data_IF_519828198672
#
_entry.id   IF_519828198672
#
_cell.length_a   1.000
_cell.length_b   1.000
_cell.length_c   1.000
_cell.angle_alpha   90.00
_cell.angle_beta   90.00
_cell.angle_gamma   90.00
#
_symmetry.space_group_name_H-M   'P 1'
#
loop_
_entity.id
_entity.type
_entity.pdbx_description
1 polymer ?
#
# COMPACT_ATOMS: atom_id res chain seq x y z
N UNK A 1 6.96 -6.48 14.74
CA UNK A 1 5.62 -6.78 15.23
C UNK A 1 5.03 -7.84 14.40
N UNK A 2 3.85 -8.96 15.10
CA UNK A 2 3.18 -9.70 14.07
C UNK A 2 2.68 -8.45 12.80
N UNK A 3 1.46 -9.45 11.88
CA UNK A 3 0.62 -8.88 11.26
C UNK A 3 -0.62 -8.35 12.03
N UNK A 4 -1.45 -7.62 11.74
CA UNK A 4 -2.40 -7.23 12.38
C UNK A 4 -3.84 -6.56 11.98
N UNK A 5 -4.88 -6.97 12.30
CA UNK A 5 -6.11 -6.55 11.37
C UNK A 5 -6.23 -5.06 12.10
N UNK A 6 -6.88 -4.25 11.80
CA UNK A 6 -7.48 -3.20 12.50
C UNK A 6 -8.39 -2.37 11.93
N UNK A 7 -9.32 -1.52 12.38
CA UNK A 7 -10.38 -0.69 12.52
C UNK A 7 -10.54 0.25 12.15
N UNK A 8 -10.65 0.88 10.63
CA UNK A 8 -9.88 2.66 10.69
C UNK A 8 -11.20 2.98 10.11
N UNK A 9 -12.07 3.82 10.86
CA UNK A 9 -13.23 4.22 10.51
C UNK A 9 -14.16 3.07 9.71
N UNK A 10 -14.54 2.09 10.58
CA UNK A 10 -15.51 1.06 10.28
C UNK A 10 -14.88 0.15 8.84
N UNK A 11 -13.86 0.59 8.22
CA UNK A 11 -12.95 -0.22 7.35
C UNK A 11 -11.87 -1.32 8.02
N UNK A 12 -11.81 -2.72 7.46
CA UNK A 12 -10.88 -3.60 8.15
C UNK A 12 -9.68 -3.21 7.40
N UNK A 13 -8.58 -3.08 7.78
CA UNK A 13 -7.26 -2.98 7.30
C UNK A 13 -6.22 -4.14 8.22
N UNK A 14 -5.80 -4.61 6.94
CA UNK A 14 -4.72 -5.65 7.40
C UNK A 14 -2.97 -5.14 7.44
N UNK A 15 -2.76 -4.52 8.49
CA UNK A 15 -1.66 -3.99 8.60
C UNK A 15 -0.20 -4.90 8.73
N UNK A 16 0.71 -4.82 7.70
CA UNK A 16 2.17 -5.46 7.73
C UNK A 16 2.54 -5.00 8.61
N UNK A 17 3.60 -5.74 9.42
CA UNK A 17 4.98 -5.36 10.15
C UNK A 17 5.92 -4.97 9.06
N UNK A 18 6.48 -3.51 9.80
CA UNK A 18 7.39 -3.24 8.73
C UNK A 18 8.91 -4.52 8.73
N UNK A 19 8.89 -5.17 9.82
CA UNK A 19 10.12 -6.46 9.98
C UNK A 19 9.83 -7.66 9.09
N UNK A 20 9.30 -7.96 8.26
CA UNK A 20 8.66 -8.79 7.48
C UNK A 20 9.16 -8.83 6.28
N UNK A 21 9.37 -9.66 5.61
CA UNK A 21 10.47 -9.69 4.30
C UNK A 21 10.01 -8.40 3.05
N UNK A 22 10.46 -8.11 2.58
CA UNK A 22 10.70 -7.28 1.55
C UNK A 22 9.98 -7.64 0.20
N UNK A 23 9.11 -6.53 -0.24
CA UNK A 23 8.20 -7.05 -1.87
C UNK A 23 9.46 -7.03 -2.50
N UNK A 24 10.01 -7.81 -3.42
CA UNK A 24 11.04 -7.69 -4.47
C UNK A 24 10.11 -8.18 -5.69
N UNK A 25 9.08 -8.62 -5.93
CA UNK A 25 8.47 -9.51 -6.86
C UNK A 25 7.32 -9.48 -6.75
N UNK A 26 6.67 -10.07 -8.33
CA UNK A 26 5.21 -10.26 -8.13
C UNK A 26 4.54 -11.41 -6.86
N UNK A 27 5.54 -13.21 -7.06
CA UNK A 27 5.16 -13.44 -5.99
C UNK A 27 4.94 -13.29 -4.47
N UNK A 28 5.65 -12.52 -4.26
CA UNK A 28 5.37 -11.49 -2.85
C UNK A 28 4.32 -11.08 -3.11
N UNK A 29 3.95 -10.14 -3.34
CA UNK A 29 2.56 -9.84 -3.79
C UNK A 29 1.50 -11.14 -3.84
N UNK A 30 1.54 -11.64 -4.52
CA UNK A 30 0.71 -13.06 -3.69
C UNK A 30 0.52 -13.63 -2.62
N UNK A 31 1.50 -13.93 -1.90
CA UNK A 31 1.50 -14.01 -0.42
C UNK A 31 1.12 -13.00 0.60
N UNK A 32 0.59 -11.52 0.05
CA UNK A 32 -0.05 -10.98 0.75
C UNK A 32 -1.35 -10.92 0.51
N UNK A 33 -2.24 -11.28 -1.25
CA UNK A 33 -3.17 -11.30 -1.47
C UNK A 33 -3.89 -12.85 -0.61
N UNK A 34 -2.67 -13.71 -0.15
CA UNK A 34 -3.63 -14.71 0.17
C UNK A 34 -3.91 -14.86 1.87
N UNK A 35 -3.18 -14.04 2.41
CA UNK A 35 -3.32 -13.19 3.39
C UNK A 35 -4.45 -12.19 3.57
N UNK A 36 -4.85 -11.57 2.89
CA UNK A 36 -6.10 -10.89 2.82
C UNK A 36 -7.03 -11.80 3.06
N UNK A 37 -7.33 -12.48 2.07
CA UNK A 37 -8.79 -13.06 1.91
C UNK A 37 -8.54 -14.22 3.03
N UNK A 38 -7.65 -14.61 3.63
CA UNK A 38 -7.96 -15.35 5.55
C UNK A 38 -8.28 -14.57 6.34
N UNK A 39 -7.77 -13.07 5.84
CA UNK A 39 -8.74 -12.18 6.86
C UNK A 39 -10.13 -11.30 6.91
N UNK A 40 -10.64 -11.41 5.31
CA UNK A 40 -11.59 -10.84 4.78
C UNK A 40 -11.60 -9.51 5.00
N UNK A 41 -10.26 -9.06 4.49
CA UNK A 41 -10.03 -7.46 4.28
C UNK A 41 -10.18 -7.23 3.71
N UNK A 42 -10.73 -6.02 3.19
CA UNK A 42 -10.73 -4.94 1.69
C UNK A 42 -8.89 -3.93 1.60
N UNK A 43 -8.75 -3.83 2.63
CA UNK A 43 -7.52 -2.86 2.82
C UNK A 43 -6.32 -3.24 3.22
N UNK A 44 -5.28 -3.02 2.97
CA UNK A 44 -3.97 -3.21 3.06
C UNK A 44 -3.35 -2.34 3.53
N UNK A 45 -2.52 -1.88 4.62
CA UNK A 45 -1.18 -1.16 4.94
C UNK A 45 -0.23 -1.96 4.79
N UNK A 46 0.98 -1.66 4.29
CA UNK A 46 2.29 -2.16 3.51
C UNK A 46 3.41 -0.75 4.07
N UNK A 47 3.79 -1.15 5.12
CA UNK A 47 5.26 0.15 5.59
C UNK A 47 5.94 -0.14 4.55
N UNK A 48 6.68 1.08 4.30
CA UNK A 48 7.61 1.26 3.33
C UNK A 48 8.89 0.79 3.53
N UNK A 49 9.26 0.10 4.81
CA UNK A 49 10.20 -0.47 5.00
C UNK A 49 10.12 -1.96 4.25
N UNK A 50 8.99 -2.20 3.78
CA UNK A 50 8.63 -3.62 2.99
C UNK A 50 8.77 -3.28 1.75
N UNK A 51 9.12 -2.36 1.19
CA UNK A 51 9.37 -1.63 -0.12
C UNK A 51 10.66 -1.88 -0.68
N UNK A 52 11.17 -2.57 -1.44
CA UNK A 52 12.73 -2.47 -2.10
C UNK A 52 12.86 -1.58 -2.97
N UNK A 53 14.14 -1.11 -3.03
CA UNK A 53 14.53 0.30 -3.43
C UNK A 53 14.48 0.26 -5.19
N UNK A 54 13.94 -0.83 -5.58
CA UNK A 54 13.49 -1.46 -7.12
C UNK A 54 11.95 -1.07 -7.44
N UNK A 55 11.43 -0.94 -6.05
CA UNK A 55 9.74 -0.37 -5.99
C UNK A 55 9.55 1.09 -6.74
N UNK A 56 10.46 1.94 -5.76
CA UNK A 56 10.74 3.44 -6.02
C UNK A 56 11.66 3.26 -7.66
N UNK A 57 11.67 2.94 -8.55
CA UNK A 57 12.66 3.23 -9.39
C UNK A 57 11.61 2.41 -10.54
N UNK A 58 10.63 3.31 -10.69
CA UNK A 58 9.66 3.27 -12.06
C UNK A 58 10.01 2.19 -13.10
N UNK A 59 11.49 2.48 -13.59
CA UNK A 59 11.99 1.83 -14.72
C UNK A 59 11.93 0.45 -14.14
N UNK A 60 11.96 -0.45 -13.08
CA UNK A 60 12.05 -1.69 -12.98
C UNK A 60 10.42 -2.15 -13.48
N UNK A 61 9.60 -1.73 -13.20
CA UNK A 61 8.30 -1.59 -13.73
C UNK A 61 7.06 -2.50 -12.65
N UNK A 62 8.33 -3.16 -11.03
CA UNK A 62 8.57 -3.29 -9.81
C UNK A 62 6.70 -2.98 -8.89
N UNK A 63 6.88 -1.61 -9.37
CA UNK A 63 5.27 -0.62 -8.46
C UNK A 63 4.59 -1.10 -9.02
N UNK A 64 4.29 -1.17 -10.28
CA UNK A 64 3.69 -1.31 -11.13
C UNK A 64 2.55 -2.87 -11.76
N UNK A 65 4.01 -3.62 -11.58
CA UNK A 65 3.29 -4.64 -11.62
C UNK A 65 2.62 -5.53 -10.20
N UNK A 66 3.04 -4.72 -9.09
CA UNK A 66 2.85 -5.04 -7.68
C UNK A 66 1.68 -4.44 -7.22
N UNK A 67 1.64 -3.42 -7.46
CA UNK A 67 0.16 -2.23 -7.05
C UNK A 67 -1.21 -2.65 -8.35
N UNK A 68 -1.09 -3.27 -9.92
CA UNK A 68 -1.92 -3.49 -10.44
C UNK A 68 -2.61 -4.61 -10.07
N UNK A 69 -1.57 -5.59 -9.75
CA UNK A 69 -2.26 -6.96 -9.07
C UNK A 69 -3.02 -6.45 -8.46
N UNK A 70 -2.91 -5.87 -6.81
CA UNK A 70 -4.05 -5.56 -5.97
C UNK A 70 -5.20 -4.78 -6.64
N UNK A 71 -4.87 -4.04 -7.57
CA UNK A 71 -5.87 -3.48 -8.17
C UNK A 71 -7.20 -4.47 -8.88
N UNK A 72 -6.05 -5.34 -9.78
CA UNK A 72 -6.83 -6.45 -10.55
C UNK A 72 -8.10 -7.61 -9.63
N UNK A 73 -7.45 -7.71 -8.02
CA UNK A 73 -7.98 -8.32 -7.40
C UNK A 73 -8.86 -7.61 -6.72
N UNK A 74 -9.25 -6.38 -6.82
CA UNK A 74 -9.92 -5.04 -6.13
C UNK A 74 -9.52 -5.46 -4.28
N UNK A 75 -8.16 -5.18 -4.20
CA UNK A 75 -7.19 -5.17 -3.42
C UNK A 75 -7.35 -3.58 -2.91
N UNK A 76 -7.59 -2.60 -1.83
CA UNK A 76 -7.15 -1.10 -1.74
C UNK A 76 -5.62 -1.35 -0.52
N UNK A 77 -4.82 -0.52 -1.56
CA UNK A 77 -3.86 -0.71 -1.05
C UNK A 77 -3.11 1.08 -0.37
N UNK A 78 -2.28 0.88 0.92
CA UNK A 78 -1.92 1.48 1.75
C UNK A 78 -0.63 1.61 1.54
N UNK A 79 0.58 2.13 1.22
CA UNK A 79 1.84 2.37 1.45
C UNK A 79 2.05 3.59 2.70
N UNK A 80 2.45 2.94 3.69
CA UNK A 80 2.39 3.55 5.12
C UNK A 80 3.80 3.77 5.33
N UNK A 81 4.20 5.19 5.81
CA UNK A 81 5.28 5.66 6.07
C UNK A 81 6.29 6.32 5.23
N UNK A 82 7.11 7.14 5.85
CA UNK A 82 7.97 8.49 5.09
C UNK A 82 8.79 8.08 3.91
N UNK A 83 7.91 8.85 2.40
CA UNK A 83 8.78 8.81 1.30
C UNK A 83 9.84 10.06 0.97
N UNK A 84 9.37 11.03 1.55
CA UNK A 84 10.61 12.39 1.37
C UNK A 84 11.90 12.05 0.46
N UNK A 85 12.15 11.32 0.76
CA UNK A 85 14.06 10.81 0.30
C UNK A 85 13.43 10.21 -0.80
N UNK A 86 12.67 9.87 -0.87
CA UNK A 86 12.60 8.80 -2.34
C UNK A 86 12.06 10.11 -3.44
N UNK A 87 11.02 10.76 -3.10
CA UNK A 87 9.89 11.53 -4.37
C UNK A 87 10.91 12.59 -4.03
N UNK A 88 11.94 13.36 -3.37
CA UNK A 88 12.99 13.96 -3.68
C UNK A 88 13.89 13.91 -4.58
N UNK A 89 14.24 12.31 -5.10
CA UNK A 89 15.11 11.98 -5.67
C UNK A 89 14.59 12.06 -7.16
N UNK A 90 13.21 11.80 -7.42
CA UNK A 90 12.86 11.16 -8.82
C UNK A 90 11.09 11.94 -8.19
N UNK A 91 11.41 13.08 -9.84
CA UNK A 91 10.01 13.51 -10.05
C UNK A 91 9.19 12.95 -10.37
N UNK A 92 9.53 11.63 -11.47
CA UNK A 92 8.83 11.07 -11.77
C UNK A 92 7.56 10.00 -10.99
N UNK A 93 8.16 10.00 -9.64
CA UNK A 93 7.77 8.89 -8.51
C UNK A 93 6.90 9.76 -7.46
N UNK A 94 7.29 11.05 -7.36
CA UNK A 94 6.28 12.01 -7.18
C UNK A 94 5.19 12.34 -7.87
N UNK A 95 4.70 12.36 -9.35
CA UNK A 95 4.06 12.02 -10.21
C UNK A 95 3.55 10.98 -10.01
N UNK A 96 4.00 10.01 -10.00
CA UNK A 96 3.36 8.53 -9.81
C UNK A 96 2.42 8.48 -8.49
N UNK A 97 3.08 8.67 -7.21
CA UNK A 97 2.26 9.00 -6.08
C UNK A 97 1.58 9.79 -6.07
N UNK A 98 1.60 11.48 -6.80
CA UNK A 98 0.17 12.35 -6.45
C UNK A 98 -1.14 11.31 -7.44
N UNK A 99 -0.27 10.75 -8.75
CA UNK A 99 -1.72 10.22 -9.16
C UNK A 99 -2.75 9.01 -8.88
N UNK A 100 -2.04 8.27 -8.00
CA UNK A 100 -2.38 7.14 -7.68
C UNK A 100 -3.50 7.88 -6.21
N UNK A 101 -2.38 8.43 -5.27
CA UNK A 101 -2.89 9.28 -4.25
C UNK A 101 -4.63 10.04 -4.96
N UNK A 102 -4.92 10.19 -6.29
CA UNK A 102 -6.42 10.93 -6.92
C UNK A 102 -7.26 9.79 -6.92
N UNK A 103 -6.73 8.43 -6.68
CA UNK A 103 -7.80 6.98 -7.37
C UNK A 103 -8.20 6.74 -6.09
N UNK A 104 -9.03 5.61 -6.04
CA UNK A 104 -9.23 4.97 -4.88
C UNK A 104 -8.53 3.35 -4.84
N UNK A 105 -8.02 3.22 -5.14
CA UNK A 105 -6.81 1.64 -4.80
C UNK A 105 -5.83 1.84 -4.47
N UNK A 106 -5.12 2.82 -4.12
CA UNK A 106 -3.06 2.81 -3.92
C UNK A 106 -3.75 3.98 -3.46
N UNK A 107 -3.01 4.01 -2.21
CA UNK A 107 -2.66 5.44 -1.38
C UNK A 107 -1.20 5.74 -0.61
N UNK A 108 -0.68 6.68 -0.57
CA UNK A 108 0.51 6.51 -0.37
C UNK A 108 -0.29 7.79 1.13
N UNK A 109 0.33 7.33 2.38
CA UNK A 109 0.43 8.26 3.32
C UNK A 109 1.65 8.51 4.47
N UNK A 110 1.74 8.83 5.42
CA UNK A 110 2.84 9.26 6.31
C UNK A 110 2.81 7.85 7.48
N UNK A 111 1.30 8.27 7.81
CA UNK A 111 1.26 7.05 9.04
C UNK A 111 -0.41 6.46 8.60
N UNK A 112 -0.66 5.58 10.29
CA UNK A 112 -2.08 4.88 9.75
C UNK A 112 -2.97 5.78 10.37
N UNK A 113 -3.23 7.01 11.06
CA UNK A 113 -3.58 8.24 11.45
C UNK A 113 -4.44 8.86 10.24
N UNK A 114 -3.30 9.07 9.55
CA UNK A 114 -3.24 9.65 7.94
C UNK A 114 -4.15 9.00 6.69
N UNK A 115 -4.17 7.55 7.41
CA UNK A 115 -4.77 6.44 6.53
C UNK A 115 -5.87 6.46 7.10
N UNK A 116 -6.65 6.76 8.03
CA UNK A 116 -7.42 6.74 9.01
C UNK A 116 -8.03 7.62 8.54
N UNK A 117 -7.92 9.07 8.58
CA UNK A 117 -8.55 10.21 8.06
C UNK A 117 -8.84 10.22 6.57
N UNK A 118 -8.32 9.82 6.00
CA UNK A 118 -8.22 9.86 4.48
C UNK A 118 -9.66 8.45 4.21
N UNK A 119 -9.95 7.81 5.01
CA UNK A 119 -10.74 6.77 5.07
C UNK A 119 -12.00 7.44 5.70
N UNK A 120 -12.12 8.59 6.51
CA UNK A 120 -13.36 8.95 7.20
C UNK A 120 -13.83 9.83 6.19
N UNK A 121 -13.18 10.81 5.09
CA UNK A 121 -13.68 11.46 3.79
C UNK A 121 -13.83 10.53 2.99
N UNK A 122 -13.70 9.13 2.23
CA UNK A 122 -13.77 8.21 1.27
C UNK A 122 -15.55 7.96 1.22
N UNK A 123 -16.76 7.81 0.39
CA UNK A 123 -17.30 7.38 0.59
C UNK A 123 -17.21 5.93 0.86
N UNK A 124 -17.73 5.11 2.14
CA UNK A 124 -18.00 4.10 2.41
C UNK A 124 -18.28 3.11 1.55
N UNK A 125 -17.13 2.28 0.57
CA UNK A 125 -17.37 1.06 -0.59
C UNK A 125 -18.05 0.22 -0.25
N UNK A 126 -19.29 0.55 -0.47
CA UNK A 126 -20.87 -0.25 -0.15
C UNK A 126 -20.91 -2.29 -1.18
#
# INVERSE_FOLDING_TARGET
MPDVIKTLNGVQVLVFSADAASITSEPDANALLEQIWAHDASWIAIPVERLSDDFFALHTRLAGTVLQKFVNYRVQVAIVGDLSRHLARSTALNDFVRESNRGAAVWFVPDLDALALRLAGAPASR
#
